data_IF_755271736696
#
_entry.id   IF_755271736696
#
_cell.length_a   1.000
_cell.length_b   1.000
_cell.length_c   1.000
_cell.angle_alpha   90.00
_cell.angle_beta   90.00
_cell.angle_gamma   90.00
#
_symmetry.space_group_name_H-M   'P 1'
#
loop_
_entity.id
_entity.type
_entity.pdbx_description
1 polymer ?
#
# COMPACT_ATOMS: atom_id res chain seq x y z
N UNK A 1 10.18 -29.27 23.82
CA UNK A 1 11.32 -29.93 22.88
C UNK A 1 11.77 -28.52 21.96
N UNK A 2 13.25 -28.51 21.59
CA UNK A 2 14.05 -27.75 20.75
C UNK A 2 12.93 -26.74 19.33
N UNK A 3 11.68 -27.93 18.88
CA UNK A 3 11.66 -27.63 17.90
C UNK A 3 10.55 -26.33 18.20
N UNK A 4 9.32 -26.57 19.39
CA UNK A 4 9.01 -25.39 19.85
C UNK A 4 9.39 -23.89 19.95
N UNK A 5 10.81 -24.58 20.74
CA UNK A 5 11.54 -22.93 20.66
C UNK A 5 12.04 -22.39 19.29
N UNK A 6 12.47 -23.17 18.48
CA UNK A 6 12.68 -22.71 17.46
C UNK A 6 11.67 -21.99 16.33
N UNK A 7 10.12 -22.75 16.54
CA UNK A 7 9.28 -21.97 15.73
C UNK A 7 8.91 -20.71 16.62
N UNK A 8 8.69 -20.88 17.96
CA UNK A 8 8.23 -19.70 18.65
C UNK A 8 9.33 -18.10 18.29
N UNK A 9 10.57 -18.61 18.34
CA UNK A 9 11.72 -17.57 18.10
C UNK A 9 11.58 -17.20 16.46
N UNK A 10 11.04 -17.94 15.62
CA UNK A 10 10.77 -17.52 13.69
C UNK A 10 9.59 -16.58 14.20
N UNK A 11 8.33 -16.91 14.78
CA UNK A 11 7.26 -16.26 15.10
C UNK A 11 7.64 -15.08 15.71
N UNK A 12 8.33 -15.00 16.78
CA UNK A 12 8.45 -13.27 17.33
C UNK A 12 9.80 -12.61 16.28
N UNK A 13 10.39 -13.53 15.71
CA UNK A 13 11.39 -13.02 14.79
C UNK A 13 10.28 -12.13 13.27
N UNK A 14 9.84 -12.65 12.63
CA UNK A 14 8.43 -12.50 12.05
C UNK A 14 8.05 -11.30 12.38
N UNK A 15 7.05 -11.54 13.15
CA UNK A 15 6.11 -10.01 14.48
C UNK A 15 6.94 -9.22 14.42
N UNK A 16 8.37 -9.23 14.89
CA UNK A 16 9.24 -8.09 15.37
C UNK A 16 8.87 -7.50 14.12
N UNK A 17 10.26 -8.16 13.15
CA UNK A 17 10.09 -7.67 11.71
C UNK A 17 9.41 -6.89 11.12
N UNK A 18 8.13 -7.06 10.86
CA UNK A 18 6.66 -6.80 10.69
C UNK A 18 6.12 -5.68 11.17
N UNK A 19 6.79 -5.22 12.49
CA UNK A 19 6.00 -3.70 13.38
C UNK A 19 7.67 -2.73 13.10
N UNK A 20 8.66 -3.93 12.66
CA UNK A 20 9.87 -2.52 12.62
C UNK A 20 9.22 -2.01 10.96
N UNK A 21 9.15 -3.02 10.32
CA UNK A 21 9.00 -2.80 8.70
C UNK A 21 7.65 -1.77 8.51
N UNK A 22 7.06 -1.74 9.43
CA UNK A 22 5.61 -0.70 9.54
C UNK A 22 6.18 0.32 9.95
N UNK A 23 6.67 0.17 10.90
CA UNK A 23 7.37 1.43 11.24
C UNK A 23 7.89 2.55 10.10
N UNK A 24 8.79 1.78 9.30
CA UNK A 24 8.94 2.70 8.11
C UNK A 24 8.52 2.74 7.32
N UNK A 25 7.66 2.64 6.97
CA UNK A 25 6.61 3.10 6.22
C UNK A 25 6.27 4.36 6.25
N UNK A 26 6.50 5.26 5.21
CA UNK A 26 6.16 6.55 4.87
C UNK A 26 5.91 7.26 3.48
N UNK A 27 5.45 8.47 3.41
CA UNK A 27 5.25 9.36 2.24
C UNK A 27 5.71 10.45 2.69
N UNK A 28 7.02 11.12 1.55
CA UNK A 28 7.63 12.32 1.79
C UNK A 28 7.75 12.43 0.28
N UNK A 29 7.18 13.77 -0.02
CA UNK A 29 7.37 14.57 -0.72
C UNK A 29 8.55 15.88 -0.93
N UNK A 30 9.81 15.29 -2.32
CA UNK A 30 10.65 16.85 -2.35
C UNK A 30 10.75 17.37 -3.74
N UNK A 31 11.82 18.41 -3.49
CA UNK A 31 11.17 18.89 -4.90
C UNK A 31 11.68 18.19 -6.24
N UNK A 32 11.93 16.59 -5.84
CA UNK A 32 12.31 15.80 -7.15
C UNK A 32 10.77 14.76 -7.29
N UNK A 33 10.10 15.13 -6.33
CA UNK A 33 8.94 13.94 -6.33
C UNK A 33 8.55 13.22 -5.47
N UNK A 34 7.83 12.24 -5.37
CA UNK A 34 7.17 11.40 -4.11
C UNK A 34 8.07 10.53 -3.86
N UNK A 35 8.15 10.26 -2.48
CA UNK A 35 8.86 8.86 -2.12
C UNK A 35 7.57 7.98 -1.20
N UNK A 36 7.71 7.06 -1.68
CA UNK A 36 6.97 6.07 -0.73
C UNK A 36 7.84 5.09 -0.69
N UNK A 37 7.75 4.87 1.06
CA UNK A 37 8.97 3.79 1.76
C UNK A 37 7.47 2.51 2.12
N UNK A 38 7.82 1.93 1.71
CA UNK A 38 6.66 0.59 1.99
C UNK A 38 7.88 -0.66 2.91
N UNK A 39 6.49 -1.78 2.92
CA UNK A 39 7.62 -2.83 3.92
C UNK A 39 8.88 -3.31 3.48
N UNK A 40 8.65 -3.73 2.36
CA UNK A 40 9.80 -4.21 1.62
C UNK A 40 10.36 -3.51 0.36
N UNK A 41 10.64 -2.03 0.45
CA UNK A 41 10.96 -1.32 -0.48
C UNK A 41 10.49 0.15 -0.67
N UNK A 42 11.78 0.97 -1.50
CA UNK A 42 10.92 2.37 -1.92
C UNK A 42 10.70 2.51 -2.93
N UNK A 43 9.41 3.15 -3.20
CA UNK A 43 9.29 3.63 -4.61
C UNK A 43 9.51 5.40 -4.58
N UNK A 44 10.35 5.91 -5.84
CA UNK A 44 10.09 7.38 -6.01
C UNK A 44 9.44 7.76 -7.47
N UNK A 45 8.59 8.42 -7.22
CA UNK A 45 7.81 8.91 -8.60
C UNK A 45 8.26 10.78 -8.88
N UNK A 46 8.67 10.55 -9.83
CA UNK A 46 9.22 12.41 -10.12
C UNK A 46 8.09 12.62 -10.51
N UNK A 47 7.92 14.52 -10.06
CA UNK A 47 6.84 14.94 -10.75
C UNK A 47 6.18 15.30 -12.07
N UNK A 48 7.57 14.72 -13.34
CA UNK A 48 7.20 15.04 -14.29
C UNK A 48 6.78 13.35 -14.74
N UNK A 49 6.65 12.50 -14.15
CA UNK A 49 5.78 11.22 -14.33
C UNK A 49 4.51 10.95 -13.69
N UNK A 50 4.33 11.89 -12.59
CA UNK A 50 2.72 11.77 -12.02
C UNK A 50 2.02 12.40 -13.19
N UNK A 51 0.83 11.47 -13.19
CA UNK A 51 -0.35 11.42 -13.99
C UNK A 51 -1.36 11.97 -13.55
N UNK A 52 -1.80 11.27 -12.11
CA UNK A 52 -2.46 11.79 -11.25
C UNK A 52 -2.15 11.58 -9.67
N UNK A 53 -2.61 12.43 -8.90
CA UNK A 53 -2.93 11.92 -7.48
C UNK A 53 -4.56 12.01 -7.24
N UNK A 54 -5.21 11.24 -6.28
CA UNK A 54 -6.45 11.36 -5.33
C UNK A 54 -6.85 10.34 -4.28
N UNK A 55 -7.74 10.49 -3.85
CA UNK A 55 -8.30 9.57 -2.87
C UNK A 55 -9.15 8.64 -3.47
N UNK A 56 -9.43 7.76 -2.87
CA UNK A 56 -10.32 6.91 -3.43
C UNK A 56 -10.76 5.73 -2.64
N UNK A 57 -12.21 5.21 -1.97
CA UNK A 57 -12.86 4.62 -0.89
C UNK A 57 -11.92 3.12 -1.31
N UNK A 58 -11.52 3.02 0.62
CA UNK A 58 -10.77 1.99 0.35
C UNK A 58 -12.01 0.82 0.62
N UNK A 59 -11.66 -0.30 -0.83
CA UNK A 59 -12.31 -1.18 -1.17
C UNK A 59 -12.58 -2.41 0.42
N UNK A 60 -11.27 -2.41 1.37
CA UNK A 60 -11.57 -3.07 2.95
C UNK A 60 -12.57 -2.45 4.11
N UNK A 61 -12.65 -1.06 3.71
CA UNK A 61 -13.66 -0.37 4.98
C UNK A 61 -14.20 -1.12 5.57
N UNK A 62 -15.18 -1.83 4.92
CA UNK A 62 -16.31 -2.54 5.65
C UNK A 62 -16.10 -3.62 6.15
N UNK A 63 -14.58 -4.28 6.35
CA UNK A 63 -13.83 -5.83 6.25
C UNK A 63 -13.54 -5.57 7.68
N UNK A 64 -12.82 -4.45 8.19
CA UNK A 64 -12.36 -4.87 9.55
C UNK A 64 -12.68 -3.28 10.67
N UNK A 65 -12.47 -3.50 11.82
CA UNK A 65 -12.52 -2.33 12.81
C UNK A 65 -11.15 -1.67 12.35
N UNK A 66 -11.29 -0.11 12.36
CA UNK A 66 -10.58 1.15 12.22
C UNK A 66 -9.56 0.60 10.67
N UNK A 67 -10.11 0.18 9.53
CA UNK A 67 -10.00 0.26 8.75
C UNK A 67 -10.26 1.70 8.19
N UNK A 68 -9.04 2.32 7.25
CA UNK A 68 -9.22 3.56 6.53
C UNK A 68 -10.59 3.88 5.42
N UNK A 69 -11.44 4.93 5.53
CA UNK A 69 -12.22 4.97 4.46
C UNK A 69 -11.85 5.16 3.24
N UNK A 70 -10.79 6.42 3.28
CA UNK A 70 -10.03 6.57 2.39
C UNK A 70 -8.72 6.20 2.34
N UNK A 71 -8.11 5.95 0.80
CA UNK A 71 -6.91 5.74 1.04
C UNK A 71 -5.92 6.14 -0.19
N UNK A 72 -5.58 6.94 -0.48
CA UNK A 72 -4.74 7.98 -1.32
C UNK A 72 -3.51 7.41 -2.45
N UNK A 73 -3.76 7.17 -3.55
CA UNK A 73 -2.68 7.17 -4.57
C UNK A 73 -2.33 8.26 -5.80
N UNK A 74 -1.12 7.95 -5.86
CA UNK A 74 -0.73 8.53 -7.12
C UNK A 74 0.25 7.69 -8.57
N UNK A 75 -0.73 7.68 -9.41
CA UNK A 75 -0.32 7.11 -10.67
C UNK A 75 0.59 7.66 -11.51
N UNK A 76 1.56 6.79 -11.91
CA UNK A 76 3.05 7.09 -12.73
C UNK A 76 2.20 7.16 -13.96
N UNK A 77 3.62 7.45 -15.20
CA UNK A 77 3.30 7.76 -16.18
C UNK A 77 2.91 6.19 -17.58
N UNK A 78 3.22 4.98 -16.61
CA UNK A 78 2.98 3.70 -16.62
C UNK A 78 1.09 3.71 -17.20
N UNK A 79 0.68 4.43 -16.12
CA UNK A 79 -0.42 4.45 -15.56
C UNK A 79 -0.34 3.21 -14.07
N UNK A 80 0.39 2.87 -13.79
CA UNK A 80 0.45 2.07 -12.53
C UNK A 80 0.33 3.17 -11.00
N UNK A 81 -0.81 2.19 -10.29
CA UNK A 81 -0.72 2.93 -8.95
C UNK A 81 -0.12 2.73 -8.05
N UNK A 82 0.45 3.69 -7.35
CA UNK A 82 1.24 3.69 -5.98
C UNK A 82 0.64 3.99 -4.89
N UNK A 83 0.24 3.14 -4.17
CA UNK A 83 -0.50 3.75 -2.49
C UNK A 83 0.69 5.07 -1.78
N UNK A 84 -0.15 5.82 -1.38
CA UNK A 84 0.66 6.94 -0.29
C UNK A 84 0.64 6.40 0.74
N UNK A 85 1.05 5.84 1.31
CA UNK A 85 1.39 5.09 2.78
C UNK A 85 0.87 6.22 4.00
N UNK A 86 0.15 6.12 4.96
CA UNK A 86 -0.52 6.59 5.95
C UNK A 86 -0.58 8.21 5.50
N UNK A 87 -1.32 8.12 4.32
CA UNK A 87 -1.87 9.33 3.69
C UNK A 87 -3.14 8.77 3.71
N UNK A 88 -4.23 8.47 4.63
CA UNK A 88 -5.40 8.19 4.65
C UNK A 88 -5.72 8.69 5.78
N UNK A 89 -7.16 8.54 5.88
CA UNK A 89 -8.27 9.41 7.12
C UNK A 89 -8.43 8.94 8.54
N UNK A 90 -7.14 7.76 8.08
CA UNK A 90 -6.60 7.34 10.45
C UNK A 90 -5.44 8.31 10.44
N UNK A 91 -5.23 8.54 9.84
CA UNK A 91 -3.76 9.06 9.84
C UNK A 91 -3.63 10.53 9.76
N UNK A 92 -4.49 11.31 8.24
CA UNK A 92 -4.47 13.00 8.03
C UNK A 92 -5.36 13.25 7.59
N UNK A 93 -5.65 14.84 7.37
CA UNK A 93 -6.75 14.91 6.45
C UNK A 93 -6.32 14.95 5.22
N UNK A 94 -7.02 13.77 4.80
CA UNK A 94 -6.83 13.51 3.13
C UNK A 94 -6.94 14.51 2.28
N UNK A 95 -7.85 15.06 2.35
CA UNK A 95 -8.54 16.65 1.89
C UNK A 95 -7.13 17.42 1.70
N UNK A 96 -6.80 17.79 2.44
CA UNK A 96 -5.93 18.69 2.31
C UNK A 96 -4.48 17.91 2.44
N UNK A 97 -4.08 17.46 2.59
CA UNK A 97 -2.76 16.53 1.69
C UNK A 97 -2.35 16.14 0.54
N UNK A 98 -3.71 15.57 0.20
CA UNK A 98 -4.35 15.88 -1.29
C UNK A 98 -4.10 16.75 -2.02
N UNK A 99 -4.67 17.57 -1.40
CA UNK A 99 -4.67 19.23 -2.40
C UNK A 99 -3.37 19.85 -2.25
N UNK A 100 -2.40 20.03 -1.36
CA UNK A 100 -0.74 19.95 -1.17
C UNK A 100 -0.33 19.20 -2.02
N UNK A 101 -0.41 17.98 -1.83
CA UNK A 101 0.47 16.96 -3.04
C UNK A 101 0.44 17.29 -4.64
N UNK A 102 -0.91 18.19 -4.82
CA UNK A 102 -1.47 18.38 -6.01
C UNK A 102 -0.92 19.98 -6.50
N UNK A 103 -1.03 20.78 -5.88
CA UNK A 103 -0.84 21.79 -5.71
C UNK A 103 1.08 21.92 -6.28
N UNK A 104 1.54 21.24 -5.60
CA UNK A 104 3.04 20.95 -5.42
C UNK A 104 3.64 20.11 -6.69
N UNK A 105 2.60 19.02 -7.55
CA UNK A 105 2.61 18.68 -8.55
C UNK A 105 2.82 19.36 -10.02
N UNK A 106 1.48 20.44 -9.60
CA UNK A 106 1.32 21.43 -10.74
C UNK A 106 2.65 22.14 -11.25
N UNK A 107 2.70 22.62 -9.93
CA UNK A 107 3.82 23.42 -9.42
C UNK A 107 5.23 23.32 -10.02
N UNK A 108 5.58 21.60 -9.82
CA UNK A 108 7.01 20.81 -10.15
C UNK A 108 7.05 20.08 -11.40
N UNK A 109 5.37 19.53 -11.86
CA UNK A 109 5.49 18.34 -13.18
C UNK A 109 6.84 18.77 -14.62
N UNK A 110 7.00 20.22 -14.62
CA UNK A 110 7.15 20.84 -15.61
C UNK A 110 6.66 21.59 -16.42
N UNK A 111 6.96 22.23 -17.37
CA UNK A 111 5.96 23.18 -18.84
C UNK A 111 5.62 22.55 -19.22
N UNK A 112 7.13 21.03 -19.84
CA UNK A 112 6.31 19.88 -21.27
C UNK A 112 5.17 19.59 -20.32
N UNK A 113 4.84 18.67 -19.70
CA UNK A 113 3.74 18.09 -18.99
C UNK A 113 2.58 18.10 -19.47
N UNK A 114 2.33 16.88 -20.41
CA UNK A 114 1.24 16.69 -20.65
C UNK A 114 0.37 15.68 -20.96
N UNK A 115 -0.95 15.33 -20.44
CA UNK A 115 -1.50 14.37 -19.94
C UNK A 115 -0.96 12.92 -21.19
N UNK A 116 -0.43 11.79 -20.57
CA UNK A 116 -0.73 10.64 -21.61
C UNK A 116 -1.80 9.97 -21.40
N UNK A 117 -2.79 10.20 -22.61
CA UNK A 117 -3.98 9.33 -22.82
C UNK A 117 -3.53 8.10 -23.17
N UNK A 118 -2.87 6.94 -22.80
CA UNK A 118 -2.28 5.65 -23.13
C UNK A 118 -2.21 5.26 -21.73
N UNK A 119 -1.94 6.16 -20.74
CA UNK A 119 -1.70 6.00 -19.00
C UNK A 119 -3.04 6.27 -18.50
N UNK A 120 -4.55 6.91 -18.94
CA UNK A 120 -5.27 7.50 -18.77
C UNK A 120 -5.97 5.77 -18.92
N UNK A 121 -6.36 5.67 -20.14
CA UNK A 121 -6.82 4.18 -20.63
C UNK A 121 -5.80 2.79 -19.24
N UNK A 122 -4.87 3.07 -19.16
CA UNK A 122 -4.28 1.99 -18.60
C UNK A 122 -4.99 1.77 -16.64
N UNK A 123 -4.81 3.03 -16.54
CA UNK A 123 -5.63 3.36 -15.03
C UNK A 123 -6.95 2.86 -14.70
N UNK A 124 -8.15 3.43 -16.16
CA UNK A 124 -9.39 2.74 -16.15
C UNK A 124 -9.46 1.40 -15.80
N UNK A 125 -8.63 0.74 -16.96
CA UNK A 125 -8.41 -0.87 -16.90
C UNK A 125 -8.18 -1.52 -16.23
N UNK A 126 -7.72 -0.58 -15.26
CA UNK A 126 -6.80 -1.33 -13.68
C UNK A 126 -8.07 -1.19 -12.58
N UNK A 127 -8.66 0.33 -12.33
CA UNK A 127 -9.84 0.33 -11.67
C UNK A 127 -10.62 -0.32 -11.95
N UNK A 128 -11.00 -0.99 -12.92
CA UNK A 128 -12.22 -2.22 -13.28
C UNK A 128 -11.56 -3.80 -12.97
N UNK A 129 -10.30 -3.93 -13.35
CA UNK A 129 -9.25 -5.13 -12.70
C UNK A 129 -9.45 -5.14 -11.08
N UNK A 130 -9.00 -3.95 -10.41
CA UNK A 130 -8.89 -3.83 -8.84
C UNK A 130 -10.08 -4.45 -8.33
N UNK A 131 -11.33 -4.14 -8.64
CA UNK A 131 -12.63 -4.45 -7.96
C UNK A 131 -12.37 -6.58 -7.52
N UNK A 132 -12.01 -7.54 -8.75
CA UNK A 132 -12.45 -8.64 -9.18
C UNK A 132 -11.18 -9.43 -8.24
N UNK A 133 -9.53 -8.57 -8.58
CA UNK A 133 -8.05 -9.80 -8.01
C UNK A 133 -8.31 -9.36 -6.35
N UNK A 134 -8.70 -8.89 -6.09
CA UNK A 134 -8.84 -8.37 -4.46
C UNK A 134 -9.49 -9.80 -3.24
N UNK A 135 -10.51 -9.92 -4.19
CA UNK A 135 -11.48 -11.01 -3.23
C UNK A 135 -10.42 -12.36 -3.34
N UNK A 136 -9.77 -12.88 -4.75
CA UNK A 136 -9.09 -14.06 -4.61
C UNK A 136 -7.83 -13.48 -3.96
N UNK A 137 -6.99 -12.50 -3.84
CA UNK A 137 -5.89 -12.27 -2.79
C UNK A 137 -6.33 -12.25 -0.79
N UNK A 138 -7.54 -12.35 -0.95
CA UNK A 138 -7.95 -11.63 0.48
C UNK A 138 -7.91 -13.80 0.87
N UNK A 139 -8.65 -14.11 -0.03
CA UNK A 139 -8.87 -15.81 0.23
C UNK A 139 -7.73 -16.58 0.30
N UNK A 140 -6.81 -16.27 -0.04
CA UNK A 140 -5.29 -17.11 -0.48
C UNK A 140 -4.72 -16.64 0.98
N UNK A 141 -4.93 -15.27 1.36
CA UNK A 141 -3.95 -14.81 2.71
C UNK A 141 -4.47 -15.30 3.96
N UNK A 142 -6.13 -15.75 3.52
CA UNK A 142 -6.55 -16.11 4.47
C UNK A 142 -6.33 -17.56 4.96
N UNK A 143 -5.96 -18.47 3.85
CA UNK A 143 -6.09 -19.96 4.07
C UNK A 143 -4.89 -20.31 4.64
N UNK A 144 -3.82 -19.25 3.86
CA UNK A 144 -2.62 -19.71 4.43
C UNK A 144 -2.08 -19.01 5.82
N UNK A 145 -3.44 -18.30 6.48
CA UNK A 145 -2.67 -17.97 7.92
C UNK A 145 -3.78 -19.05 8.37
N UNK A 146 -4.46 -19.20 8.50
CA UNK A 146 -5.38 -20.78 8.70
C UNK A 146 -4.69 -22.19 8.75
N UNK A 147 -3.99 -22.10 7.95
CA UNK A 147 -3.17 -23.60 7.74
C UNK A 147 -1.72 -23.21 8.77
N UNK A 148 -1.38 -21.87 8.85
CA UNK A 148 -0.34 -21.83 9.50
C UNK A 148 -0.74 -21.71 10.99
N UNK A 149 -1.40 -21.25 11.29
CA UNK A 149 -1.90 -21.30 12.94
C UNK A 149 -2.53 -23.25 13.07
N UNK A 150 -3.12 -23.87 12.08
CA UNK A 150 -3.19 -25.11 12.35
C UNK A 150 -1.71 -25.56 12.11
N UNK A 151 -0.96 -25.50 11.59
CA UNK A 151 0.52 -26.61 11.71
C UNK A 151 0.96 -25.83 12.70
N UNK A 152 0.91 -24.57 13.82
CA UNK A 152 1.23 -24.22 15.25
C UNK A 152 0.62 -24.91 15.81
N UNK A 153 -0.48 -25.09 15.90
CA UNK A 153 -1.45 -25.71 16.97
C UNK A 153 -1.11 -27.45 16.81
N UNK A 154 -0.85 -28.15 15.79
CA UNK A 154 -0.14 -29.56 15.69
C UNK A 154 0.94 -29.56 16.06
N UNK A 155 1.41 -28.46 16.01
CA UNK A 155 3.24 -28.47 16.31
C UNK A 155 3.20 -28.67 17.96
N UNK A 156 2.26 -27.75 18.58
CA UNK A 156 2.14 -27.45 20.18
C UNK A 156 1.76 -28.78 21.04
N UNK A 157 0.87 -28.95 20.20
CA UNK A 157 0.24 -30.51 21.01
C UNK A 157 0.09 -32.25 20.80
N UNK A 158 1.01 -32.56 19.23
CA UNK A 158 1.72 -33.62 18.96
C UNK A 158 2.96 -33.99 19.72
N UNK A 159 3.45 -33.21 20.89
CA UNK A 159 4.58 -32.89 21.58
C UNK A 159 4.15 -32.86 22.85
#
# INVERSE_FOLDING_TARGET
GSVKLAVMAAVLLLFGWLVWASKRCATSADLKGIRVRRFTGSRRLAWEDIQEIRAARNPSAGVGQNQPTLISYAYDGEGRRVQLMYVDDNHVDVEREIAALRAAWEELRGPDWAPDPRARERMERQAVREGRVMKATFWGCGIFLVLFVIAMIVIVTST
#
